data_IF_991715679059
#
_entry.id   IF_991715679059
#
_cell.length_a   1.000
_cell.length_b   1.000
_cell.length_c   1.000
_cell.angle_alpha   90.00
_cell.angle_beta   90.00
_cell.angle_gamma   90.00
#
_symmetry.space_group_name_H-M   'P 1'
#
loop_
_entity.id
_entity.type
_entity.pdbx_description
1 polymer ?
#
# COMPACT_ATOMS: atom_id res chain seq x y z
N UNK A 1 6.18 11.39 -13.93
CA UNK A 1 7.05 10.07 -14.06
C UNK A 1 5.71 9.20 -14.85
N UNK A 2 5.91 8.12 -15.31
CA UNK A 2 4.86 6.82 -15.47
C UNK A 2 4.79 6.14 -14.21
N UNK A 3 3.42 5.87 -13.43
CA UNK A 3 2.79 5.05 -12.34
C UNK A 3 3.67 3.76 -12.22
N UNK A 4 3.79 3.27 -13.31
CA UNK A 4 4.88 2.17 -13.38
C UNK A 4 6.03 1.95 -13.06
N UNK A 5 6.65 3.78 -13.26
CA UNK A 5 8.27 3.40 -12.77
C UNK A 5 7.93 4.01 -11.18
N UNK A 6 7.44 4.42 -10.56
CA UNK A 6 6.89 4.54 -9.33
C UNK A 6 6.97 3.40 -8.71
N UNK A 7 6.19 2.83 -9.16
CA UNK A 7 5.44 0.84 -8.66
C UNK A 7 6.70 0.25 -8.58
N UNK A 8 7.80 0.32 -9.40
CA UNK A 8 8.81 -0.46 -9.56
C UNK A 8 9.80 0.30 -8.43
N UNK A 9 10.23 1.76 -8.36
CA UNK A 9 10.86 2.11 -7.43
C UNK A 9 10.18 1.90 -5.71
N UNK A 10 9.43 1.84 -5.51
CA UNK A 10 8.89 1.35 -4.17
C UNK A 10 8.98 -0.02 -3.75
N UNK A 11 9.11 -0.84 -4.76
CA UNK A 11 9.44 -2.76 -4.97
C UNK A 11 11.10 -2.78 -4.39
N UNK A 12 11.83 -1.57 -5.33
CA UNK A 12 13.23 -1.48 -4.79
C UNK A 12 13.64 -0.96 -3.68
N UNK A 13 12.78 -0.13 -3.08
CA UNK A 13 12.95 0.31 -1.75
C UNK A 13 12.54 -0.41 -0.67
N UNK A 14 11.64 -1.30 -1.02
CA UNK A 14 11.20 -2.65 0.33
C UNK A 14 12.33 -3.49 0.09
N UNK A 15 13.14 -3.86 -1.29
CA UNK A 15 13.67 -5.47 -1.57
C UNK A 15 15.13 -4.65 -0.85
N UNK A 16 15.63 -3.57 -0.36
CA UNK A 16 16.80 -2.86 0.07
C UNK A 16 16.61 -3.17 1.90
N UNK A 17 15.56 -2.93 2.17
CA UNK A 17 15.08 -2.99 3.42
C UNK A 17 15.60 -4.28 4.52
N UNK A 18 15.54 -4.18 5.82
CA UNK A 18 15.85 -5.51 6.49
C UNK A 18 14.63 -6.51 6.69
N UNK A 19 15.12 -7.75 6.62
CA UNK A 19 13.80 -8.77 6.72
C UNK A 19 12.68 -8.76 7.29
N UNK A 20 13.08 -8.45 8.85
CA UNK A 20 11.90 -7.67 9.52
C UNK A 20 11.01 -6.70 8.65
N UNK A 21 11.68 -5.83 8.56
CA UNK A 21 10.92 -4.71 8.03
C UNK A 21 10.19 -5.16 6.91
N UNK A 22 10.61 -5.76 5.80
CA UNK A 22 9.83 -6.41 4.66
C UNK A 22 8.74 -6.80 5.03
N UNK A 23 8.89 -7.86 5.96
CA UNK A 23 7.62 -8.75 6.62
C UNK A 23 6.50 -7.79 7.24
N UNK A 24 7.27 -6.84 8.27
CA UNK A 24 6.01 -6.03 8.30
C UNK A 24 5.10 -5.34 7.48
N UNK A 25 5.89 -4.95 6.48
CA UNK A 25 5.12 -4.30 4.90
C UNK A 25 4.44 -5.31 4.01
N UNK A 26 4.81 -6.57 4.28
CA UNK A 26 4.15 -7.11 3.50
C UNK A 26 2.46 -7.79 4.13
N UNK A 27 2.43 -7.92 5.55
CA UNK A 27 1.82 -8.11 6.78
C UNK A 27 0.67 -6.69 6.44
N UNK A 28 1.20 -5.66 6.23
CA UNK A 28 0.56 -4.81 6.75
C UNK A 28 -0.65 -4.43 5.27
N UNK A 29 0.20 -4.99 3.96
CA UNK A 29 -0.58 -5.53 2.54
C UNK A 29 -1.48 -6.43 2.62
N UNK A 30 -1.42 -7.11 2.75
CA UNK A 30 -2.44 -8.23 3.65
C UNK A 30 -3.34 -7.99 4.15
N UNK A 31 -3.43 -6.97 5.66
CA UNK A 31 -4.49 -6.63 6.26
C UNK A 31 -5.22 -5.66 5.29
N UNK A 32 -4.65 -4.44 4.88
CA UNK A 32 -5.36 -3.99 3.92
C UNK A 32 -6.26 -4.47 2.59
N UNK A 33 -5.39 -5.84 2.11
CA UNK A 33 -6.47 -6.64 0.92
C UNK A 33 -7.35 -7.37 1.78
N UNK A 34 -7.20 -8.00 3.08
CA UNK A 34 -8.42 -8.93 3.90
C UNK A 34 -10.16 -7.95 4.05
N UNK A 35 -8.86 -6.31 4.54
CA UNK A 35 -10.30 -4.99 5.02
C UNK A 35 -11.20 -5.01 3.54
N UNK A 36 -10.23 -4.72 2.08
CA UNK A 36 -10.84 -3.91 0.91
C UNK A 36 -11.62 -5.07 0.43
N UNK A 37 -11.37 -6.49 0.73
CA UNK A 37 -12.51 -7.68 0.17
C UNK A 37 -13.07 -8.17 0.58
N UNK A 38 -13.41 -7.83 2.22
CA UNK A 38 -15.14 -7.82 2.47
C UNK A 38 -16.00 -7.81 2.44
N UNK A 39 -15.96 -6.25 1.46
CA UNK A 39 -17.24 -5.63 0.83
C UNK A 39 -17.12 -4.76 -0.04
N UNK A 40 -17.66 -4.61 -0.91
CA UNK A 40 -17.72 -3.23 -1.77
C UNK A 40 -17.55 -2.16 -1.01
N UNK A 41 -18.66 -2.03 0.31
CA UNK A 41 -18.73 -0.72 1.06
C UNK A 41 -16.81 -0.36 1.72
N UNK A 42 -16.11 -1.44 2.06
CA UNK A 42 -14.91 -1.62 2.44
C UNK A 42 -13.56 -1.35 1.67
N UNK A 43 -13.99 -1.87 0.27
CA UNK A 43 -13.01 -1.39 -0.96
C UNK A 43 -13.36 0.13 -1.28
N UNK A 44 -14.40 0.70 -1.27
CA UNK A 44 -14.66 2.46 -1.46
C UNK A 44 -14.05 2.74 -0.29
N UNK A 45 -13.95 2.26 1.04
CA UNK A 45 -13.45 3.17 2.57
C UNK A 45 -12.13 2.97 2.18
N UNK A 46 -11.47 1.68 2.19
CA UNK A 46 -10.02 1.59 1.67
C UNK A 46 -9.46 2.36 0.45
N UNK A 47 -10.21 2.66 -0.49
CA UNK A 47 -9.36 3.45 -1.66
C UNK A 47 -9.74 4.82 -1.32
N UNK A 48 -10.38 5.59 -0.39
CA UNK A 48 -11.05 6.98 0.23
C UNK A 48 -9.89 7.20 0.97
N UNK A 49 -9.42 6.24 1.84
CA UNK A 49 -8.28 6.57 2.55
C UNK A 49 -6.78 6.76 1.83
N UNK A 50 -6.82 5.93 0.95
CA UNK A 50 -5.53 5.79 0.07
C UNK A 50 -5.47 7.23 -0.40
N UNK A 51 -6.57 8.01 -1.02
CA UNK A 51 -6.46 9.04 -1.93
C UNK A 51 -6.48 10.30 -0.47
N UNK A 52 -6.82 10.23 0.79
CA UNK A 52 -7.26 11.23 2.14
C UNK A 52 -5.02 11.54 2.22
N UNK A 53 -4.58 9.85 2.01
CA UNK A 53 -3.33 9.70 3.06
C UNK A 53 -2.27 10.55 1.75
N UNK A 54 -2.96 10.23 0.35
CA UNK A 54 -1.95 10.37 -0.59
C UNK A 54 -1.93 12.60 -1.10
N UNK A 55 -3.18 12.75 -0.35
CA UNK A 55 -3.41 14.07 -0.26
C UNK A 55 -2.99 14.68 1.04
N UNK A 56 -2.91 14.14 2.00
CA UNK A 56 -1.78 14.49 3.25
C UNK A 56 -0.24 14.54 2.56
N UNK A 57 0.57 14.15 2.30
CA UNK A 57 1.80 13.52 1.85
C UNK A 57 2.31 14.96 1.22
N UNK A 58 1.34 15.90 1.14
CA UNK A 58 1.89 17.23 0.13
C UNK A 58 1.51 18.38 1.17
#
# INVERSE_FOLDING_TARGET
>A
MSDKAEHYQLKGMISDMPADQQAEIKQAEQEVIDIATRSEASMLGATMAMILLSLEAH
#
